data_IF_688190828114
#
_entry.id   IF_688190828114
#
_cell.length_a   1.000
_cell.length_b   1.000
_cell.length_c   1.000
_cell.angle_alpha   90.00
_cell.angle_beta   90.00
_cell.angle_gamma   90.00
#
_symmetry.space_group_name_H-M   'P 1'
#
loop_
_entity.id
_entity.type
_entity.pdbx_description
1 polymer ?
#
# COMPACT_ATOMS: atom_id res chain seq x y z
N UNK A 1 15.10 9.20 -8.36
CA UNK A 1 16.30 9.34 -8.27
C UNK A 1 17.27 8.33 -8.92
N UNK A 2 18.94 8.20 -9.69
CA UNK A 2 19.11 7.50 -10.89
C UNK A 2 19.59 6.50 -9.34
N UNK A 3 19.30 5.39 -9.95
CA UNK A 3 19.84 4.19 -9.56
C UNK A 3 21.12 3.70 -9.08
N UNK A 4 21.30 3.21 -7.98
CA UNK A 4 22.79 2.75 -7.67
C UNK A 4 22.73 1.46 -7.89
N UNK A 5 23.85 1.19 -7.72
CA UNK A 5 24.27 -0.96 -7.70
C UNK A 5 23.57 -1.38 -6.74
N UNK A 6 23.33 -1.02 -5.69
CA UNK A 6 22.62 -1.45 -4.06
C UNK A 6 21.43 -1.48 -4.64
N UNK A 7 20.93 -1.01 -5.71
CA UNK A 7 18.99 -0.90 -5.95
C UNK A 7 18.98 -2.46 -6.94
N UNK A 8 18.41 -3.42 -6.33
CA UNK A 8 17.16 -4.10 -6.69
C UNK A 8 15.65 -4.43 -7.19
N UNK A 9 15.43 -5.27 -7.99
CA UNK A 9 14.03 -5.30 -8.11
C UNK A 9 12.73 -5.43 -7.28
N UNK A 10 13.41 -5.79 -5.91
CA UNK A 10 12.91 -5.31 -4.68
C UNK A 10 13.26 -4.40 -4.11
N UNK A 11 12.29 -3.81 -3.19
CA UNK A 11 12.09 -2.59 -2.41
C UNK A 11 12.96 -3.04 -1.25
N UNK A 12 13.53 -2.47 -1.10
CA UNK A 12 14.19 -2.32 0.16
C UNK A 12 13.93 -1.46 1.47
N UNK A 13 13.53 -1.62 2.71
CA UNK A 13 13.18 -1.19 3.74
C UNK A 13 13.90 -0.91 4.86
N UNK A 14 14.52 0.36 5.80
CA UNK A 14 15.51 0.41 6.43
C UNK A 14 14.70 1.07 8.05
N UNK A 15 14.63 0.56 9.12
CA UNK A 15 14.30 1.21 10.56
C UNK A 15 15.20 1.58 11.15
N UNK A 16 14.90 3.15 11.74
CA UNK A 16 15.85 3.93 12.47
C UNK A 16 15.22 4.05 13.69
N UNK A 17 16.25 4.51 14.55
CA UNK A 17 15.28 4.75 15.96
C UNK A 17 14.83 6.07 16.10
N UNK A 18 13.57 5.67 17.29
CA UNK A 18 12.59 7.49 17.38
C UNK A 18 11.70 7.28 16.48
N UNK A 19 10.77 5.89 15.83
CA UNK A 19 9.88 5.77 14.50
C UNK A 19 9.92 6.31 13.68
N UNK A 20 11.45 6.05 13.18
CA UNK A 20 11.50 6.26 11.91
C UNK A 20 11.67 5.21 10.96
N UNK A 21 11.74 5.30 9.38
CA UNK A 21 12.16 4.37 8.42
C UNK A 21 11.82 5.41 7.02
N UNK A 22 13.35 4.74 6.23
CA UNK A 22 13.40 5.28 5.13
C UNK A 22 12.99 3.88 4.42
N UNK A 23 12.83 4.26 2.71
CA UNK A 23 13.54 2.65 1.87
C UNK A 23 13.44 3.40 0.55
N UNK A 24 13.51 2.11 -0.45
CA UNK A 24 13.42 2.36 -1.85
C UNK A 24 12.83 1.42 -2.37
N UNK A 25 12.58 1.77 -3.30
CA UNK A 25 11.58 0.57 -4.69
C UNK A 25 11.71 1.11 -5.76
N UNK A 26 12.51 -0.39 -6.60
CA UNK A 26 11.81 0.14 -7.94
C UNK A 26 10.59 0.96 -8.94
N UNK A 27 11.05 1.29 -9.42
CA UNK A 27 9.84 1.62 -10.75
C UNK A 27 9.88 1.85 -11.96
N UNK A 28 9.03 1.79 -12.99
CA UNK A 28 9.47 1.61 -14.21
C UNK A 28 9.53 2.44 -15.46
N UNK A 29 10.55 3.32 -14.85
CA UNK A 29 11.01 4.26 -15.61
C UNK A 29 12.57 4.04 -15.57
N UNK A 30 13.28 3.26 -14.94
CA UNK A 30 14.69 2.89 -14.63
C UNK A 30 14.94 3.75 -13.70
N UNK A 31 14.04 4.22 -13.00
CA UNK A 31 14.83 5.10 -11.87
C UNK A 31 14.53 4.33 -10.40
N UNK A 32 14.76 4.59 -9.46
CA UNK A 32 14.18 4.20 -7.82
C UNK A 32 13.83 5.72 -7.30
N UNK A 33 12.85 5.07 -6.61
CA UNK A 33 11.77 5.89 -5.87
C UNK A 33 12.32 5.58 -4.24
N UNK A 34 12.39 6.46 -3.91
CA UNK A 34 12.75 6.69 -2.43
C UNK A 34 11.46 7.15 -1.44
N UNK A 35 11.64 6.65 0.00
CA UNK A 35 10.90 7.37 0.79
C UNK A 35 10.91 7.66 2.16
N UNK A 36 10.33 8.24 3.19
CA UNK A 36 10.73 8.01 4.43
C UNK A 36 9.31 8.62 5.51
N UNK A 37 9.22 7.57 6.09
CA UNK A 37 8.73 7.82 7.10
C UNK A 37 8.98 8.37 8.65
N UNK A 38 8.18 9.35 9.11
CA UNK A 38 8.26 9.43 10.51
C UNK A 38 6.86 9.35 11.19
N UNK A 39 6.93 8.55 12.37
CA UNK A 39 6.00 7.93 13.21
C UNK A 39 5.90 9.15 14.92
N UNK A 40 4.93 10.11 14.51
CA UNK A 40 4.30 10.82 15.34
C UNK A 40 4.06 12.29 15.05
N UNK A 41 3.02 12.83 15.39
CA UNK A 41 2.57 14.77 15.17
C UNK A 41 3.77 15.09 14.46
N UNK A 42 3.88 15.27 13.75
CA UNK A 42 4.57 16.77 12.81
C UNK A 42 3.75 18.05 12.96
N UNK A 43 3.96 19.10 13.28
CA UNK A 43 3.21 20.23 13.16
C UNK A 43 2.94 20.41 11.92
N UNK A 44 3.69 20.05 10.85
CA UNK A 44 3.59 20.25 9.32
C UNK A 44 2.14 19.60 9.07
N UNK A 45 2.01 20.05 7.80
CA UNK A 45 0.73 19.67 7.57
C UNK A 45 0.53 20.61 5.80
N UNK A 46 -0.92 20.41 5.32
CA UNK A 46 -1.64 21.52 4.45
C UNK A 46 -1.06 22.92 4.80
N UNK A 47 -0.09 23.36 3.58
CA UNK A 47 0.32 24.89 3.77
C UNK A 47 1.56 25.08 3.89
N UNK A 48 2.20 24.00 4.77
CA UNK A 48 3.51 23.93 4.52
C UNK A 48 4.57 24.32 3.41
N UNK A 49 5.48 24.98 3.13
CA UNK A 49 6.12 25.52 2.15
C UNK A 49 7.30 23.97 2.09
N UNK A 50 7.92 23.33 0.74
CA UNK A 50 8.40 22.24 0.40
C UNK A 50 9.84 22.47 1.55
N UNK A 51 9.94 23.73 1.40
CA UNK A 51 11.07 23.73 2.14
C UNK A 51 11.21 23.26 3.56
N UNK A 52 10.13 23.92 4.38
CA UNK A 52 10.11 23.34 5.50
C UNK A 52 9.86 21.81 5.46
N UNK A 53 9.11 21.24 4.34
CA UNK A 53 9.07 19.54 4.53
C UNK A 53 10.43 19.13 4.60
N UNK A 54 11.21 19.42 3.75
CA UNK A 54 12.60 18.91 3.48
C UNK A 54 13.77 19.24 4.36
N UNK A 55 13.07 20.33 4.94
CA UNK A 55 14.39 20.60 6.20
C UNK A 55 14.04 19.57 7.65
N UNK A 56 12.45 19.20 7.49
CA UNK A 56 11.37 18.42 8.59
C UNK A 56 12.03 17.34 8.51
N UNK A 57 12.28 16.31 7.18
CA UNK A 57 12.85 15.32 6.85
C UNK A 57 14.57 14.83 6.83
N UNK A 58 15.41 16.53 7.04
CA UNK A 58 16.53 16.29 7.03
C UNK A 58 16.91 16.29 8.65
N UNK A 59 15.70 16.67 9.25
CA UNK A 59 16.60 16.67 10.23
C UNK A 59 16.06 15.96 11.36
N UNK A 60 14.63 15.06 11.15
CA UNK A 60 14.17 14.11 11.29
C UNK A 60 15.05 12.75 11.32
N UNK A 61 16.21 12.74 10.35
CA UNK A 61 17.16 11.70 9.26
C UNK A 61 18.56 11.89 9.76
N UNK A 62 18.81 12.60 10.54
CA UNK A 62 20.10 13.45 11.18
C UNK A 62 20.49 12.17 11.71
N UNK A 63 22.12 11.66 11.57
CA UNK A 63 22.87 10.41 11.77
C UNK A 63 22.33 9.43 11.86
N UNK A 64 21.57 9.36 10.67
CA UNK A 64 20.92 7.62 10.35
C UNK A 64 21.56 7.50 9.19
N UNK A 65 21.91 5.96 9.80
CA UNK A 65 22.78 5.10 8.48
C UNK A 65 22.22 4.68 7.30
N UNK A 66 22.88 3.44 6.93
CA UNK A 66 22.58 2.69 5.98
C UNK A 66 22.33 4.05 4.79
N UNK A 67 21.52 4.00 3.71
CA UNK A 67 21.32 4.91 2.61
C UNK A 67 21.09 6.57 2.29
N UNK A 68 20.88 6.82 3.85
CA UNK A 68 19.60 7.69 4.17
C UNK A 68 20.44 9.53 3.62
N UNK A 69 21.79 9.58 3.56
CA UNK A 69 22.85 10.98 3.16
C UNK A 69 21.79 10.70 1.53
N UNK A 70 22.65 9.40 0.82
CA UNK A 70 21.91 9.68 -0.82
C UNK A 70 20.58 9.81 -1.59
N UNK A 71 19.34 8.88 0.15
CA UNK A 71 18.06 9.33 -0.13
C UNK A 71 17.54 10.87 -0.13
N UNK A 72 18.12 11.84 0.85
CA UNK A 72 17.91 13.43 1.36
C UNK A 72 18.57 13.78 0.15
N UNK A 73 19.75 13.49 -0.11
CA UNK A 73 20.41 14.19 -1.58
C UNK A 73 19.22 14.02 -2.77
N UNK A 74 18.85 12.93 -3.03
CA UNK A 74 18.15 12.80 -4.05
C UNK A 74 16.26 13.58 -3.97
N UNK A 75 16.39 13.61 -2.62
CA UNK A 75 15.13 14.64 -1.89
C UNK A 75 15.47 16.14 -2.20
N UNK A 76 16.53 16.51 -2.34
CA UNK A 76 16.76 18.08 -2.53
C UNK A 76 16.68 18.21 -3.83
N UNK A 77 17.04 17.38 -4.45
CA UNK A 77 16.93 16.94 -6.34
C UNK A 77 15.74 16.71 -6.57
N UNK A 78 14.88 16.37 -6.11
CA UNK A 78 13.72 15.91 -6.69
C UNK A 78 12.75 17.02 -6.86
N UNK A 79 12.04 16.66 -8.38
CA UNK A 79 11.15 17.97 -8.55
C UNK A 79 9.56 17.50 -8.72
N UNK A 80 9.48 16.13 -7.98
CA UNK A 80 8.15 15.46 -8.00
C UNK A 80 8.08 14.88 -6.29
N UNK A 81 8.84 15.77 -5.49
CA UNK A 81 8.88 15.21 -4.10
C UNK A 81 6.94 16.03 -3.81
N UNK A 82 7.02 15.01 -2.97
CA UNK A 82 5.93 14.77 -2.34
C UNK A 82 5.86 14.47 -0.45
N UNK A 83 5.04 15.47 0.16
CA UNK A 83 4.95 14.99 1.76
C UNK A 83 3.45 15.16 1.98
N UNK A 84 2.92 14.32 2.81
CA UNK A 84 1.85 14.46 3.30
C UNK A 84 1.83 13.49 5.04
N UNK A 85 0.46 14.28 6.45
CA UNK A 85 0.75 13.30 7.14
C UNK A 85 -0.73 12.30 6.49
N UNK A 86 0.41 10.95 7.26
CA UNK A 86 -0.62 9.44 6.68
C UNK A 86 -1.92 9.23 8.26
N UNK A 87 -3.24 10.06 7.91
CA UNK A 87 -4.42 9.83 8.49
C UNK A 87 -5.01 8.62 7.88
N UNK A 88 -5.82 8.47 8.51
CA UNK A 88 -7.43 7.21 8.22
C UNK A 88 -8.07 8.20 8.34
N UNK A 89 -9.49 8.06 7.01
CA UNK A 89 -10.68 9.10 6.90
C UNK A 89 -11.73 7.97 7.68
N UNK A 90 -12.74 8.31 8.66
CA UNK A 90 -13.33 7.65 8.95
C UNK A 90 -14.57 8.34 9.58
N UNK A 91 -15.69 8.27 8.84
CA UNK A 91 -17.30 8.73 8.53
C UNK A 91 -18.03 7.92 8.72
N UNK A 92 -18.60 8.33 9.39
CA UNK A 92 -20.42 7.21 9.56
C UNK A 92 -21.47 7.07 8.76
N UNK A 93 -21.18 8.17 7.60
CA UNK A 93 -22.12 7.85 5.97
C UNK A 93 -21.15 8.09 5.33
N UNK A 94 -21.38 7.50 3.77
CA UNK A 94 -20.81 7.98 2.87
C UNK A 94 -21.38 8.41 1.99
N UNK A 95 -22.46 9.05 1.86
CA UNK A 95 -23.87 9.76 0.89
C UNK A 95 -24.33 10.46 1.46
N UNK A 96 -24.57 11.60 1.06
CA UNK A 96 -25.36 13.01 1.54
C UNK A 96 -26.37 13.49 0.31
N UNK A 97 -27.37 13.06 0.06
CA UNK A 97 -28.54 13.22 -1.11
C UNK A 97 -27.82 12.34 -2.37
N UNK A 98 -27.97 12.67 -3.31
CA UNK A 98 -27.66 11.83 -4.77
C UNK A 98 -25.87 11.84 -4.82
N UNK A 99 -25.23 12.82 -3.74
CA UNK A 99 -23.48 12.92 -3.71
C UNK A 99 -23.18 11.47 -2.72
N UNK A 100 -21.89 11.08 -3.33
CA UNK A 100 -21.66 9.61 -2.59
C UNK A 100 -20.24 9.69 -2.70
N UNK A 101 -18.94 9.65 -1.59
CA UNK A 101 -17.81 9.27 -1.38
C UNK A 101 -17.14 7.74 -1.75
N UNK A 102 -16.28 7.80 -2.22
CA UNK A 102 -15.65 6.92 -2.81
C UNK A 102 -13.92 7.10 -2.59
N UNK A 103 -13.43 5.18 -2.38
CA UNK A 103 -11.88 5.51 -2.14
C UNK A 103 -11.55 6.36 -1.42
N UNK A 104 -10.45 6.92 -0.92
CA UNK A 104 -9.62 7.83 0.24
C UNK A 104 -10.31 8.37 0.69
N UNK A 105 -11.51 9.19 -0.33
CA UNK A 105 -12.71 10.29 0.49
C UNK A 105 -13.69 9.79 1.23
N UNK A 106 -13.48 8.57 1.21
CA UNK A 106 -14.61 7.78 2.06
C UNK A 106 -13.82 7.00 3.17
N UNK A 107 -13.01 6.39 2.93
CA UNK A 107 -12.35 5.73 4.03
C UNK A 107 -10.50 5.25 3.70
N UNK A 108 -10.25 6.36 3.81
CA UNK A 108 -8.60 6.36 3.54
C UNK A 108 -7.81 5.54 4.20
N UNK A 109 -7.14 4.29 4.00
CA UNK A 109 -6.51 3.50 4.78
C UNK A 109 -4.93 3.78 5.01
N UNK A 110 -4.74 3.56 6.04
CA UNK A 110 -2.80 3.97 5.99
C UNK A 110 -2.15 3.20 5.03
N UNK A 111 -1.16 3.49 4.48
CA UNK A 111 -0.48 3.09 3.51
C UNK A 111 0.32 1.89 3.84
N UNK A 112 0.69 1.55 5.20
CA UNK A 112 0.95 0.27 5.88
C UNK A 112 0.20 -0.98 5.49
N UNK A 113 -0.80 -1.03 4.80
CA UNK A 113 -1.40 -2.17 4.40
C UNK A 113 -1.48 -2.74 2.78
N UNK A 114 -1.04 -1.62 1.79
CA UNK A 114 -0.85 -1.48 0.27
C UNK A 114 -2.65 -1.97 -0.07
N UNK A 115 -3.42 -1.75 0.49
CA UNK A 115 -4.82 -2.15 0.41
C UNK A 115 -5.48 -0.92 -0.27
N UNK A 116 -5.29 0.65 0.14
CA UNK A 116 -5.83 1.24 -0.69
C UNK A 116 -6.62 1.53 -1.82
N UNK A 117 -5.67 1.72 -2.96
CA UNK A 117 -6.55 1.29 -4.51
C UNK A 117 -7.00 0.30 -4.93
N UNK A 118 -6.67 -1.21 -4.46
CA UNK A 118 -7.61 -2.32 -4.43
C UNK A 118 -9.08 -2.08 -3.76
N UNK A 119 -9.11 -1.18 -2.48
CA UNK A 119 -10.05 -1.28 -2.00
C UNK A 119 -10.92 -0.31 -2.45
N UNK A 120 -10.28 0.75 -3.55
CA UNK A 120 -11.26 1.85 -4.18
C UNK A 120 -11.60 1.18 -5.39
N UNK A 121 -11.00 0.21 -6.14
CA UNK A 121 -11.07 -0.12 -7.14
C UNK A 121 -12.45 -1.49 -6.85
N UNK A 122 -12.43 -1.91 -6.02
CA UNK A 122 -13.61 -2.99 -5.55
C UNK A 122 -14.88 -2.07 -5.38
N UNK A 123 -15.06 -0.96 -4.11
CA UNK A 123 -16.11 0.19 -3.89
C UNK A 123 -16.31 1.06 -5.60
N UNK A 124 -15.52 0.62 -6.71
CA UNK A 124 -16.41 1.53 -7.71
C UNK A 124 -17.19 0.37 -8.28
N UNK A 125 -16.48 -0.64 -7.99
CA UNK A 125 -17.69 -2.16 -9.03
C UNK A 125 -18.67 -2.85 -8.44
N UNK A 126 -18.64 -2.01 -7.11
CA UNK A 126 -19.73 -2.07 -6.31
C UNK A 126 -20.93 -1.20 -6.10
N UNK A 127 -20.20 0.06 -6.24
CA UNK A 127 -20.70 1.26 -6.14
C UNK A 127 -21.28 1.16 -8.03
N UNK A 128 -21.66 1.23 -8.61
CA UNK A 128 -21.73 0.75 -10.15
C UNK A 128 -22.86 -0.55 -10.23
N UNK A 129 -22.42 -1.47 -9.59
CA UNK A 129 -23.35 -2.45 -9.31
C UNK A 129 -25.10 -2.10 -8.83
N UNK A 130 -24.81 -1.70 -7.50
CA UNK A 130 -25.82 -1.62 -6.74
C UNK A 130 -26.69 0.01 -7.74
N UNK A 131 -26.21 0.85 -7.82
CA UNK A 131 -26.52 1.30 -9.18
C UNK A 131 -27.44 1.09 -10.06
N UNK A 132 -27.37 -0.22 -10.66
CA UNK A 132 -27.68 -0.73 -11.62
C UNK A 132 -29.45 -1.67 -11.56
N UNK A 133 -28.93 -1.78 -10.16
CA UNK A 133 -30.50 -2.69 -9.31
C UNK A 133 -31.76 -1.95 -9.06
N UNK A 134 -31.60 -0.69 -9.04
CA UNK A 134 -32.62 0.16 -9.00
C UNK A 134 -33.23 1.59 -9.31
N UNK A 135 -34.17 2.13 -9.35
CA UNK A 135 -33.87 3.33 -10.19
C UNK A 135 -34.04 4.71 -9.24
N UNK A 136 -33.89 3.86 -7.49
CA UNK A 136 -33.40 5.37 -6.32
C UNK A 136 -32.24 5.01 -6.00
N UNK A 137 -31.55 6.26 -6.79
CA UNK A 137 -30.35 6.89 -5.91
C UNK A 137 -30.00 6.53 -4.56
N UNK A 138 -30.73 6.75 -3.95
CA UNK A 138 -30.51 6.69 -2.31
C UNK A 138 -30.90 5.12 -2.19
N UNK A 139 -31.58 4.20 -2.27
CA UNK A 139 -31.61 3.13 -2.15
C UNK A 139 -30.18 2.15 -3.05
N UNK A 140 -29.60 2.88 -3.65
CA UNK A 140 -28.18 2.63 -4.41
C UNK A 140 -26.92 2.66 -3.28
N UNK A 141 -27.16 4.15 -3.20
CA UNK A 141 -26.42 4.41 -2.25
C UNK A 141 -26.11 3.68 -1.00
N UNK A 142 -27.39 3.68 -0.43
CA UNK A 142 -27.29 2.93 0.93
C UNK A 142 -26.73 1.51 1.07
N UNK A 143 -27.32 0.54 0.11
CA UNK A 143 -26.65 -0.81 -0.59
C UNK A 143 -25.55 -0.68 -0.78
N UNK A 144 -24.81 0.56 -1.12
CA UNK A 144 -23.43 0.10 -1.93
C UNK A 144 -22.66 0.76 -0.46
N UNK A 145 -22.98 1.44 0.85
CA UNK A 145 -22.37 1.80 2.04
C UNK A 145 -22.56 -0.14 2.75
N UNK A 146 -23.90 -0.57 2.73
CA UNK A 146 -23.83 -1.32 3.67
C UNK A 146 -22.69 -2.63 3.24
N UNK A 147 -22.19 -2.78 1.81
CA UNK A 147 -21.85 -4.15 1.04
C UNK A 147 -20.22 -3.77 1.55
N UNK A 148 -19.58 -2.34 1.30
CA UNK A 148 -18.56 -2.67 1.42
C UNK A 148 -17.73 -1.67 3.32
N UNK A 149 -19.00 -1.69 3.84
CA UNK A 149 -18.58 -0.74 5.10
C UNK A 149 -17.86 -1.97 5.96
N UNK A 150 -17.96 -3.53 5.91
CA UNK A 150 -17.58 -4.65 6.55
C UNK A 150 -15.86 -4.60 6.03
N UNK A 151 -15.85 -4.69 4.91
CA UNK A 151 -14.65 -4.81 4.32
C UNK A 151 -13.50 -3.57 4.92
N UNK A 152 -14.19 -2.27 4.59
CA UNK A 152 -13.56 -0.75 4.67
C UNK A 152 -12.98 -1.35 6.05
N UNK A 153 -13.74 -1.73 7.21
CA UNK A 153 -13.70 -1.48 8.80
C UNK A 153 -12.37 -2.56 8.76
N UNK A 154 -12.85 -3.64 8.16
CA UNK A 154 -11.59 -4.49 8.05
C UNK A 154 -10.02 -3.89 7.90
N UNK A 155 -9.93 -3.33 7.09
CA UNK A 155 -8.90 -2.73 6.70
C UNK A 155 -8.71 -1.99 7.37
N UNK A 156 -9.17 -0.86 7.56
CA UNK A 156 -9.18 0.27 8.78
C UNK A 156 -8.62 -0.40 10.22
N UNK A 157 -9.10 -2.11 10.50
CA UNK A 157 -8.54 -2.22 11.66
C UNK A 157 -7.38 -3.00 12.00
N UNK A 158 -6.37 -1.83 12.14
CA UNK A 158 -4.60 -2.37 12.40
C UNK A 158 -5.00 -2.49 13.93
N UNK A 159 -4.29 -3.37 14.21
CA UNK A 159 -4.10 -3.61 15.90
C UNK A 159 -2.96 -2.57 16.07
N UNK A 160 -3.59 -1.43 17.26
CA UNK A 160 -2.70 -0.48 17.90
C UNK A 160 -1.51 -0.90 18.22
N UNK A 161 -1.17 -2.21 18.15
CA UNK A 161 0.28 -2.29 18.71
C UNK A 161 1.34 -2.83 17.67
N UNK A 162 0.83 -2.84 16.18
CA UNK A 162 1.11 -3.13 14.90
C UNK A 162 2.02 -2.26 14.39
N UNK A 163 1.65 -1.04 14.62
CA UNK A 163 2.00 0.32 14.17
C UNK A 163 3.27 0.56 14.98
N UNK A 164 3.70 0.57 16.47
CA UNK A 164 4.51 0.68 17.39
C UNK A 164 5.87 -0.66 17.58
N UNK A 165 4.97 -1.43 17.07
CA UNK A 165 6.23 -2.94 16.89
C UNK A 165 6.93 -2.38 15.48
N UNK A 166 6.17 -1.76 14.52
CA UNK A 166 7.12 -1.76 13.19
C UNK A 166 7.90 -0.51 13.11
N UNK A 167 7.67 0.36 13.93
CA UNK A 167 8.71 1.98 14.32
C UNK A 167 8.69 1.43 15.45
N UNK A 168 10.32 1.28 15.96
CA UNK A 168 10.30 0.67 16.84
C UNK A 168 11.01 1.99 17.69
N UNK A 169 10.69 2.61 18.78
CA UNK A 169 11.61 3.88 19.36
C UNK A 169 13.04 4.02 19.83
N UNK A 170 13.35 2.53 19.96
CA UNK A 170 14.85 2.47 20.63
C UNK A 170 15.68 1.43 19.99
N UNK A 171 16.87 1.37 20.28
CA UNK A 171 17.88 0.82 19.52
C UNK A 171 17.86 -0.68 19.60
N UNK A 172 17.58 -1.19 20.91
CA UNK A 172 17.03 -2.55 21.46
C UNK A 172 15.86 -2.84 20.27
N UNK A 173 14.77 -2.37 20.47
CA UNK A 173 13.52 -2.50 19.45
C UNK A 173 13.98 -2.81 18.13
N UNK A 174 15.01 -1.93 17.51
CA UNK A 174 15.24 -2.34 16.25
C UNK A 174 15.72 -3.27 16.12
N UNK A 175 16.84 -3.79 16.78
CA UNK A 175 17.55 -5.37 17.46
C UNK A 175 16.44 -6.28 17.09
N UNK A 176 15.76 -6.32 17.89
CA UNK A 176 14.59 -7.22 18.54
C UNK A 176 13.63 -7.53 16.85
N UNK A 177 13.47 -6.42 16.11
CA UNK A 177 12.60 -6.04 14.83
C UNK A 177 13.34 -6.59 13.58
N UNK A 178 14.60 -6.54 13.55
CA UNK A 178 15.69 -7.02 12.69
C UNK A 178 15.67 -9.03 12.73
N UNK A 179 15.87 -9.06 14.31
CA UNK A 179 16.20 -10.74 14.46
C UNK A 179 15.22 -11.40 13.93
N UNK A 180 13.41 -10.81 14.08
CA UNK A 180 12.40 -11.07 13.83
C UNK A 180 12.37 -11.23 12.44
N UNK A 181 12.48 -10.27 11.61
CA UNK A 181 12.71 -10.18 10.22
C UNK A 181 13.79 -10.97 9.24
N UNK A 182 14.76 -11.41 9.52
CA UNK A 182 15.71 -12.75 9.62
C UNK A 182 15.13 -14.08 9.95
N UNK A 183 14.71 -14.09 11.35
CA UNK A 183 13.72 -15.28 11.46
C UNK A 183 12.79 -15.78 10.38
N UNK A 184 11.78 -14.77 10.33
CA UNK A 184 10.70 -14.68 9.01
C UNK A 184 11.41 -15.14 8.03
N UNK A 185 12.38 -14.45 7.05
CA UNK A 185 13.16 -14.81 6.11
C UNK A 185 13.91 -16.08 6.29
N UNK A 186 14.66 -16.53 7.09
CA UNK A 186 14.55 -17.79 7.02
C UNK A 186 14.07 -19.37 6.18
N UNK A 187 14.41 -19.74 5.09
CA UNK A 187 13.94 -20.47 4.54
C UNK A 187 12.80 -21.78 4.82
N UNK A 188 12.94 -22.27 5.99
CA UNK A 188 11.61 -22.96 6.90
C UNK A 188 10.29 -22.48 6.79
N UNK A 189 10.94 -21.15 7.70
CA UNK A 189 9.75 -20.65 8.42
C UNK A 189 8.51 -20.28 7.26
N UNK A 190 9.34 -19.63 6.29
CA UNK A 190 8.78 -18.78 4.89
C UNK A 190 7.81 -19.79 4.01
N UNK A 191 8.38 -21.15 3.70
CA UNK A 191 7.93 -21.82 3.21
C UNK A 191 6.99 -22.81 3.95
N UNK A 192 6.74 -22.87 5.44
CA UNK A 192 5.44 -23.02 6.62
C UNK A 192 4.69 -21.51 6.50
N UNK A 193 4.67 -21.06 6.58
CA UNK A 193 4.07 -19.39 6.60
C UNK A 193 3.10 -19.37 5.21
N UNK A 194 3.72 -20.00 4.07
CA UNK A 194 3.11 -19.68 2.84
C UNK A 194 2.24 -21.21 2.81
N UNK A 195 2.39 -22.27 2.87
CA UNK A 195 1.38 -23.04 3.19
C UNK A 195 0.11 -22.78 4.35
N UNK A 196 0.54 -22.46 5.37
CA UNK A 196 -0.07 -22.06 6.01
C UNK A 196 -1.60 -20.45 5.52
N UNK A 197 -0.77 -19.61 4.76
CA UNK A 197 -1.40 -18.39 4.35
C UNK A 197 -2.12 -19.30 3.55
N UNK A 198 -2.18 -19.95 1.72
CA UNK A 198 -2.54 -21.18 1.16
C UNK A 198 -4.05 -21.46 1.67
N UNK A 199 -3.41 -22.45 3.04
CA UNK A 199 -4.60 -23.01 3.61
C UNK A 199 -5.94 -22.18 4.17
N UNK A 200 -5.63 -20.87 4.52
CA UNK A 200 -6.39 -19.73 4.83
C UNK A 200 -7.36 -19.27 3.50
N UNK A 201 -6.32 -19.00 2.57
CA UNK A 201 -7.60 -18.96 1.31
C UNK A 201 -8.51 -19.74 0.59
N UNK A 202 -8.32 -21.01 0.90
CA UNK A 202 -9.10 -22.49 0.52
C UNK A 202 -10.43 -22.26 1.43
N UNK A 203 -10.25 -21.80 2.05
CA UNK A 203 -11.45 -21.88 3.40
C UNK A 203 -12.60 -20.80 3.80
N UNK A 204 -12.22 -19.71 2.97
CA UNK A 204 -13.27 -18.55 2.57
C UNK A 204 -14.30 -19.15 1.44
N UNK A 205 -15.50 -19.88 1.20
CA UNK A 205 -16.22 -19.97 0.35
C UNK A 205 -16.96 -18.87 0.41
N UNK A 206 -16.16 -18.19 -0.86
CA UNK A 206 -17.69 -17.27 -1.77
C UNK A 206 -16.78 -16.85 -3.27
N UNK A 207 -17.41 -17.18 -4.47
CA UNK A 207 -16.97 -16.61 -5.49
C UNK A 207 -15.61 -17.33 -6.13
N UNK A 208 -15.86 -18.35 -6.36
CA UNK A 208 -15.16 -18.90 -7.63
C UNK A 208 -15.63 -18.23 -8.81
N UNK A 209 -14.13 -17.04 -9.05
CA UNK A 209 -14.12 -16.87 -10.57
C UNK A 209 -13.59 -18.07 -11.26
N UNK A 210 -13.98 -18.83 -12.17
CA UNK A 210 -13.77 -19.71 -12.92
C UNK A 210 -12.69 -19.15 -14.29
N UNK A 211 -11.15 -19.47 -13.86
CA UNK A 211 -10.78 -18.91 -14.50
C UNK A 211 -10.53 -20.29 -15.55
N UNK A 212 -11.24 -19.79 -17.17
CA UNK A 212 -11.50 -21.24 -18.16
C UNK A 212 -10.01 -21.19 -18.56
N UNK A 213 -9.66 -22.25 -19.20
CA UNK A 213 -8.59 -22.73 -19.83
C UNK A 213 -8.67 -22.21 -21.06
N UNK A 214 -8.00 -21.22 -22.15
CA UNK A 214 -7.95 -21.29 -23.48
C UNK A 214 -6.92 -22.84 -23.58
N UNK A 215 -8.13 -23.41 -24.50
CA UNK A 215 -7.33 -24.28 -25.11
C UNK A 215 -6.60 -24.23 -26.60
N UNK A 216 -4.98 -24.53 -26.34
CA UNK A 216 -3.86 -24.85 -27.14
C UNK A 216 -4.74 -25.52 -28.32
N UNK A 217 -5.17 -25.01 -29.51
CA UNK A 217 -4.96 -26.06 -30.63
C UNK A 217 -4.12 -25.72 -31.44
N UNK A 218 -3.68 -27.24 -31.73
CA UNK A 218 -2.32 -27.61 -32.76
C UNK A 218 -2.31 -28.70 -33.83
N UNK A 219 -2.26 -28.69 -35.07
CA UNK A 219 -2.84 -29.20 -36.49
C UNK A 219 -3.59 -28.58 -37.03
N UNK A 220 -3.63 -28.27 -38.63
CA UNK A 220 -2.73 -28.96 -39.42
C UNK A 220 -2.30 -28.43 -40.69
N UNK A 221 -1.63 -28.07 -41.91
CA UNK A 221 -1.19 -28.20 -42.95
C UNK A 221 -2.67 -28.46 -44.38
N UNK A 222 -2.72 -26.84 -44.96
CA UNK A 222 -2.85 -26.97 -46.43
C UNK A 222 -2.57 -25.95 -46.97
N UNK A 223 -1.46 -26.24 -48.50
CA UNK A 223 -1.53 -25.75 -49.76
C UNK A 223 -2.50 -24.83 -50.46
N UNK A 224 -2.12 -23.74 -50.59
CA UNK A 224 -2.59 -24.02 -52.28
C UNK A 224 -2.42 -22.61 -52.81
N UNK A 225 -1.47 -22.05 -52.97
CA UNK A 225 -1.51 -21.20 -55.08
C UNK A 225 -2.24 -19.87 -55.01
N UNK A 226 -1.40 -19.43 -55.46
CA UNK A 226 -1.53 -17.52 -56.70
C UNK A 226 -2.63 -18.04 -57.14
N UNK A 227 -2.86 -16.47 -57.73
CA UNK A 227 -2.59 -15.65 -58.85
C UNK A 227 -1.37 -14.89 -58.51
#
# INVERSE_FOLDING_TARGET
MPRAPTDSQTARWYNAVGGRSAGVRPDNRGTTRAFFNVHGRSHLGVGNSVAEQKAFLRASFDGAGWEVPRLLAGMEAAEDFWFDDLRQVKIDRWSNGPVVLLGDAAWCVTPLGGVGASLALIGAYVLAGELTKTDSIAAALAAYEYVLRPLVKKSQSVPKLVPRLVHPRSRTGVRILRAVQRLVATPFISKRAARALSLRFSRSRCLIIDSGAVPSGTGTDQKTTQP
#
